data_IF_499052388519
#
_entry.id   IF_499052388519
#
_cell.length_a   1.000
_cell.length_b   1.000
_cell.length_c   1.000
_cell.angle_alpha   90.00
_cell.angle_beta   90.00
_cell.angle_gamma   90.00
#
_symmetry.space_group_name_H-M   'P 1'
#
loop_
_entity.id
_entity.type
_entity.pdbx_description
1 polymer ?
#
# COMPACT_ATOMS: atom_id res chain seq x y z
N UNK A 1 42.67 -56.25 -6.41
CA UNK A 1 41.06 -56.18 -6.42
C UNK A 1 40.03 -55.28 -6.82
N UNK A 2 40.22 -54.57 -7.15
CA UNK A 2 39.58 -52.87 -6.64
C UNK A 2 38.63 -52.77 -7.14
N UNK A 3 37.28 -52.15 -7.41
CA UNK A 3 35.90 -51.46 -6.89
C UNK A 3 35.55 -51.70 -8.67
N UNK A 4 34.22 -52.00 -9.24
CA UNK A 4 32.98 -51.26 -9.40
C UNK A 4 32.23 -51.37 -9.01
N UNK A 5 31.51 -50.22 -8.46
CA UNK A 5 30.24 -49.57 -8.27
C UNK A 5 29.77 -48.19 -9.34
N UNK A 6 29.02 -49.22 -10.09
CA UNK A 6 28.05 -47.74 -10.96
C UNK A 6 26.92 -47.70 -9.98
N UNK A 7 26.71 -46.41 -9.46
CA UNK A 7 25.58 -46.21 -8.95
C UNK A 7 25.43 -44.61 -9.83
N UNK A 8 24.17 -45.03 -10.68
CA UNK A 8 23.34 -44.34 -11.14
C UNK A 8 21.84 -43.20 -10.59
N UNK A 9 22.94 -42.34 -10.19
CA UNK A 9 21.79 -41.01 -9.14
C UNK A 9 21.25 -40.19 -10.80
N UNK A 10 20.65 -40.63 -11.40
CA UNK A 10 19.31 -39.65 -12.09
C UNK A 10 18.70 -39.24 -11.21
N UNK A 11 19.06 -37.82 -10.98
CA UNK A 11 18.39 -36.75 -10.01
C UNK A 11 17.49 -36.14 -11.58
N UNK A 12 16.32 -36.28 -11.26
CA UNK A 12 15.27 -35.76 -12.14
C UNK A 12 15.37 -33.89 -11.47
N UNK A 13 15.92 -33.47 -12.39
CA UNK A 13 15.81 -31.65 -12.12
C UNK A 13 15.00 -31.63 -12.85
N UNK A 14 13.67 -30.84 -12.32
CA UNK A 14 12.43 -30.52 -13.04
C UNK A 14 12.98 -29.05 -14.23
N UNK A 15 12.57 -29.83 -15.34
CA UNK A 15 12.80 -28.70 -16.41
C UNK A 15 12.96 -27.97 -16.13
N UNK A 16 13.03 -26.33 -16.53
CA UNK A 16 13.41 -24.99 -16.97
C UNK A 16 11.81 -24.35 -17.48
N UNK A 17 10.79 -25.76 -17.92
CA UNK A 17 9.82 -24.99 -18.22
C UNK A 17 8.66 -24.82 -18.02
N UNK A 18 8.44 -25.69 -16.61
CA UNK A 18 7.17 -25.97 -15.58
C UNK A 18 7.34 -24.72 -14.48
N UNK A 19 8.19 -24.10 -14.44
CA UNK A 19 8.18 -22.96 -13.29
C UNK A 19 7.97 -21.56 -14.54
N UNK A 20 7.81 -21.58 -15.66
CA UNK A 20 7.08 -20.89 -16.68
C UNK A 20 5.81 -19.79 -16.68
N UNK A 21 5.28 -20.83 -15.97
CA UNK A 21 3.37 -20.44 -16.45
C UNK A 21 3.34 -19.46 -14.86
N UNK A 22 3.65 -19.22 -13.86
CA UNK A 22 3.47 -18.37 -12.92
C UNK A 22 4.61 -16.93 -12.97
N UNK A 23 5.02 -16.78 -14.35
CA UNK A 23 5.65 -15.32 -15.12
C UNK A 23 5.02 -14.44 -15.57
N UNK A 24 3.57 -14.22 -14.94
CA UNK A 24 3.00 -12.92 -15.91
C UNK A 24 3.37 -11.76 -15.06
N UNK A 25 4.31 -11.30 -15.43
CA UNK A 25 4.77 -9.79 -15.09
C UNK A 25 6.28 -9.61 -14.85
N UNK A 26 6.94 -9.88 -15.77
CA UNK A 26 8.22 -9.38 -16.00
C UNK A 26 7.93 -8.47 -17.00
N UNK A 27 8.46 -7.38 -16.96
CA UNK A 27 8.48 -6.14 -17.62
C UNK A 27 9.51 -6.31 -18.85
N UNK A 28 9.38 -7.42 -19.58
CA UNK A 28 10.34 -7.67 -21.08
C UNK A 28 9.29 -6.55 -22.00
N UNK A 29 9.96 -5.84 -22.57
CA UNK A 29 9.43 -4.41 -23.77
C UNK A 29 8.38 -5.44 -24.40
N UNK A 30 7.45 -5.07 -24.23
CA UNK A 30 6.33 -5.31 -25.17
C UNK A 30 5.93 -4.81 -26.39
N UNK A 31 5.84 -5.54 -27.44
CA UNK A 31 6.29 -5.14 -28.90
C UNK A 31 5.16 -4.78 -29.28
N UNK A 32 5.31 -3.25 -29.67
CA UNK A 32 4.08 -2.36 -29.81
C UNK A 32 2.95 -3.32 -31.04
N UNK A 33 2.13 -3.97 -29.99
CA UNK A 33 1.13 -4.72 -31.12
C UNK A 33 0.82 -5.84 -29.84
N UNK A 34 1.60 -6.58 -29.33
CA UNK A 34 1.16 -7.21 -28.25
C UNK A 34 0.42 -7.28 -27.01
N UNK A 35 -1.29 -7.32 -27.41
CA UNK A 35 -2.12 -7.21 -26.02
C UNK A 35 -2.21 -8.81 -25.48
N UNK A 36 -1.21 -9.08 -24.43
CA UNK A 36 -1.62 -10.34 -23.79
C UNK A 36 -3.19 -10.73 -23.50
N UNK A 37 -3.74 -11.26 -24.44
CA UNK A 37 -5.12 -11.87 -24.06
C UNK A 37 -5.33 -12.79 -22.58
N UNK A 38 -5.72 -11.93 -21.88
CA UNK A 38 -6.17 -12.56 -20.68
C UNK A 38 -7.01 -13.46 -21.22
N UNK A 39 -7.20 -15.05 -20.10
CA UNK A 39 -8.28 -15.60 -20.22
C UNK A 39 -9.74 -14.77 -19.65
N UNK A 40 -10.48 -15.05 -20.40
CA UNK A 40 -11.64 -14.37 -19.88
C UNK A 40 -12.21 -13.97 -18.44
N UNK A 41 -11.94 -15.38 -17.46
CA UNK A 41 -12.46 -15.55 -16.06
C UNK A 41 -10.98 -14.39 -15.27
N UNK A 42 -9.63 -14.43 -15.78
CA UNK A 42 -8.76 -13.01 -15.19
C UNK A 42 -9.09 -11.88 -15.69
N UNK A 43 -9.72 -11.77 -16.95
CA UNK A 43 -9.81 -10.47 -17.48
C UNK A 43 -11.07 -10.15 -16.48
N UNK A 44 -12.18 -10.75 -15.92
CA UNK A 44 -13.75 -10.43 -15.29
C UNK A 44 -13.12 -9.91 -13.70
N UNK A 45 -12.12 -10.90 -13.23
CA UNK A 45 -11.41 -10.72 -12.16
C UNK A 45 -10.58 -9.35 -11.97
N UNK A 46 -9.73 -9.27 -12.96
CA UNK A 46 -9.00 -7.71 -13.08
C UNK A 46 -9.72 -6.41 -13.15
N UNK A 47 -11.47 -6.69 -14.03
CA UNK A 47 -12.09 -5.38 -14.14
C UNK A 47 -12.63 -5.33 -12.69
N UNK A 48 -13.08 -6.23 -11.91
CA UNK A 48 -13.61 -5.96 -10.80
C UNK A 48 -12.77 -5.90 -9.60
N UNK A 49 -11.73 -5.98 -10.05
CA UNK A 49 -10.61 -5.83 -8.80
C UNK A 49 -10.32 -3.87 -9.50
N UNK A 50 -10.13 -3.61 -10.88
CA UNK A 50 -10.39 -2.22 -10.88
C UNK A 50 -11.33 -1.32 -10.64
N UNK A 51 -12.63 -2.00 -10.33
CA UNK A 51 -14.17 -1.51 -10.44
C UNK A 51 -13.57 -1.07 -8.35
N UNK A 52 -13.76 -1.81 -8.23
CA UNK A 52 -13.48 -1.86 -6.48
C UNK A 52 -12.57 -1.05 -6.03
N UNK A 53 -11.26 -0.95 -6.84
CA UNK A 53 -10.24 -0.23 -6.37
C UNK A 53 -10.76 1.92 -7.11
N UNK A 54 -11.44 1.99 -7.86
CA UNK A 54 -12.09 2.82 -8.19
C UNK A 54 -13.10 3.49 -7.42
N UNK A 55 -14.18 2.89 -6.69
CA UNK A 55 -14.82 3.04 -5.77
C UNK A 55 -14.18 3.40 -4.65
N UNK A 56 -13.14 2.44 -3.89
CA UNK A 56 -12.78 2.62 -3.17
C UNK A 56 -12.06 4.39 -2.85
N UNK A 57 -10.96 4.60 -3.68
CA UNK A 57 -10.69 5.56 -4.12
C UNK A 57 -11.74 7.00 -4.09
N UNK A 58 -12.76 6.69 -5.23
CA UNK A 58 -14.05 7.74 -5.09
C UNK A 58 -14.72 8.22 -3.68
N UNK A 59 -14.62 7.24 -2.71
CA UNK A 59 -15.26 6.70 -1.18
C UNK A 59 -14.23 7.95 -1.05
N UNK A 60 -12.59 7.54 -0.59
CA UNK A 60 -11.68 7.86 -0.10
C UNK A 60 -11.71 9.46 0.12
N UNK A 61 -12.24 9.81 -1.55
CA UNK A 61 -12.16 11.43 -1.75
C UNK A 61 -13.05 12.25 -1.17
N UNK A 62 -13.97 11.53 -1.56
CA UNK A 62 -15.43 12.28 -0.79
C UNK A 62 -15.51 12.10 0.37
N UNK A 63 -14.74 11.39 1.46
CA UNK A 63 -14.46 11.73 2.89
C UNK A 63 -13.83 12.21 3.33
N UNK A 64 -12.76 12.88 2.60
CA UNK A 64 -11.56 13.48 2.70
C UNK A 64 -12.33 14.84 2.68
N UNK A 65 -12.92 15.38 1.54
CA UNK A 65 -13.41 16.46 1.18
C UNK A 65 -14.36 16.46 2.29
N UNK A 66 -15.55 15.62 2.64
CA UNK A 66 -16.90 15.81 3.61
C UNK A 66 -16.09 16.71 5.12
N UNK A 67 -14.77 15.79 5.74
CA UNK A 67 -13.99 16.03 6.45
C UNK A 67 -13.47 17.36 6.86
N UNK A 68 -13.03 17.60 5.20
CA UNK A 68 -12.59 19.26 4.91
C UNK A 68 -13.40 20.25 5.63
N UNK A 69 -14.98 20.00 4.57
CA UNK A 69 -15.71 20.77 4.52
C UNK A 69 -16.40 20.96 6.13
N UNK A 70 -16.48 19.58 6.77
CA UNK A 70 -17.32 19.65 8.00
C UNK A 70 -16.49 20.92 9.13
N UNK A 71 -15.32 20.69 8.87
CA UNK A 71 -14.64 21.65 9.71
C UNK A 71 -15.45 23.13 9.80
N UNK A 72 -15.96 23.49 8.80
CA UNK A 72 -16.55 24.81 8.21
C UNK A 72 -17.81 24.92 8.75
N UNK A 73 -18.80 23.51 8.42
CA UNK A 73 -19.99 23.71 9.00
C UNK A 73 -20.05 23.43 10.41
N UNK A 74 -19.41 23.00 11.07
CA UNK A 74 -18.92 23.01 12.57
C UNK A 74 -19.03 24.45 13.26
N UNK A 75 -18.67 25.38 12.70
CA UNK A 75 -19.18 26.64 13.03
C UNK A 75 -20.81 27.21 12.64
N UNK A 76 -21.49 26.87 11.88
CA UNK A 76 -22.43 26.92 11.78
C UNK A 76 -23.80 26.73 13.20
N UNK A 77 -24.88 26.95 13.10
CA UNK A 77 -26.39 27.00 13.73
C UNK A 77 -26.47 25.59 13.64
N UNK A 78 -26.94 24.69 14.54
CA UNK A 78 -26.88 23.26 14.28
C UNK A 78 -28.17 22.93 13.70
N UNK A 79 -29.28 24.02 13.28
CA UNK A 79 -30.31 23.86 12.64
C UNK A 79 -29.87 23.99 11.12
N UNK A 80 -28.87 24.84 10.73
CA UNK A 80 -28.33 24.82 9.60
C UNK A 80 -27.26 23.90 8.55
N UNK A 81 -27.19 23.07 9.37
CA UNK A 81 -25.95 22.14 9.23
C UNK A 81 -26.84 21.14 7.66
N UNK A 82 -27.54 20.15 7.91
CA UNK A 82 -28.49 19.30 6.78
C UNK A 82 -28.43 20.58 5.87
N UNK A 83 -28.99 21.69 5.51
CA UNK A 83 -29.76 22.31 4.30
C UNK A 83 -27.97 22.53 3.68
N UNK A 84 -26.93 22.70 4.35
CA UNK A 84 -26.12 23.48 3.71
C UNK A 84 -25.04 22.10 3.19
N UNK A 85 -25.55 20.80 4.10
CA UNK A 85 -25.00 19.81 3.86
C UNK A 85 -25.23 19.32 1.94
N UNK A 86 -26.86 19.07 2.52
CA UNK A 86 -27.70 18.88 1.40
C UNK A 86 -26.98 20.01 -0.13
N UNK A 87 -26.72 21.14 -0.22
CA UNK A 87 -26.19 22.02 -0.97
C UNK A 87 -25.08 21.46 -1.59
N UNK A 88 -23.99 21.49 -0.83
CA UNK A 88 -22.38 20.99 -0.56
C UNK A 88 -22.27 19.70 -1.26
N UNK A 89 -23.46 18.49 -1.05
CA UNK A 89 -23.05 17.13 -1.92
C UNK A 89 -23.53 17.63 -3.24
N UNK A 90 -24.17 18.08 -3.76
CA UNK A 90 -24.29 18.21 -5.54
C UNK A 90 -23.35 19.47 -5.93
N UNK A 91 -22.77 20.67 -5.25
CA UNK A 91 -22.41 21.69 -5.90
C UNK A 91 -20.71 21.30 -5.55
N UNK A 92 -20.22 20.46 -5.21
CA UNK A 92 -18.95 20.13 -4.92
C UNK A 92 -18.58 18.91 -5.70
N UNK A 93 -17.49 19.09 -6.75
CA UNK A 93 -17.45 18.27 -8.06
C UNK A 93 -17.25 16.11 -7.07
N UNK A 94 -16.52 16.54 -6.10
CA UNK A 94 -15.50 15.34 -5.88
C UNK A 94 -16.90 14.58 -4.94
N UNK A 95 -17.97 15.11 -4.16
CA UNK A 95 -19.03 14.73 -3.32
C UNK A 95 -20.62 14.81 -4.44
N UNK A 96 -20.52 15.17 -5.83
CA UNK A 96 -21.95 15.32 -6.27
C UNK A 96 -21.50 13.93 -7.00
N UNK A 97 -20.79 13.01 -7.18
CA UNK A 97 -20.34 11.53 -7.77
C UNK A 97 -21.47 10.72 -6.81
N UNK A 98 -21.45 10.80 -4.95
CA UNK A 98 -22.45 10.19 -4.62
C UNK A 98 -23.08 11.64 -3.56
N UNK A 99 -24.14 11.73 -3.84
CA UNK A 99 -24.57 13.08 -3.20
C UNK A 99 -25.39 12.38 -1.71
N UNK A 100 -25.90 11.20 -2.15
CA UNK A 100 -26.10 10.77 -0.27
C UNK A 100 -25.61 10.51 0.39
N UNK A 101 -24.12 9.74 0.06
CA UNK A 101 -22.82 9.38 0.64
C UNK A 101 -22.28 10.71 1.17
N UNK A 102 -22.17 11.21 0.49
CA UNK A 102 -21.56 13.41 0.39
C UNK A 102 -22.49 13.25 1.76
N UNK A 103 -23.90 13.83 1.38
CA UNK A 103 -24.53 14.38 2.32
C UNK A 103 -24.37 14.12 4.08
N UNK A 104 -24.50 12.20 4.11
CA UNK A 104 -24.63 11.81 5.45
C UNK A 104 -23.13 11.84 6.20
N UNK A 105 -22.48 11.90 4.98
CA UNK A 105 -20.93 11.72 5.47
C UNK A 105 -20.35 13.40 6.58
N UNK A 106 -21.29 14.49 5.27
CA UNK A 106 -20.93 15.65 5.84
C UNK A 106 -21.39 15.76 7.38
N UNK A 107 -22.64 15.84 7.49
CA UNK A 107 -23.64 15.56 8.58
C UNK A 107 -22.86 14.99 10.05
N UNK A 108 -22.10 13.87 9.51
CA UNK A 108 -21.78 12.99 10.78
C UNK A 108 -20.52 13.65 10.90
N UNK A 109 -19.37 13.99 9.96
CA UNK A 109 -18.17 14.61 10.13
C UNK A 109 -18.57 15.80 11.46
N UNK A 110 -19.83 16.31 10.61
CA UNK A 110 -20.00 18.16 11.23
C UNK A 110 -20.37 18.03 12.76
N UNK A 111 -21.21 17.04 13.04
CA UNK A 111 -21.66 16.80 14.31
C UNK A 111 -20.28 16.52 15.20
N UNK A 112 -19.27 15.06 14.44
CA UNK A 112 -18.60 14.62 15.50
C UNK A 112 -17.50 15.57 15.54
N UNK A 113 -16.82 16.41 14.89
CA UNK A 113 -16.22 18.08 14.65
C UNK A 113 -16.84 19.07 16.45
N UNK A 114 -18.01 18.63 16.44
CA UNK A 114 -18.69 19.52 17.44
C UNK A 114 -18.26 18.62 18.55
N UNK A 115 -17.81 17.64 19.02
CA UNK A 115 -17.72 16.88 19.92
C UNK A 115 -16.34 17.28 20.99
N UNK A 116 -16.20 18.90 20.47
CA UNK A 116 -15.08 19.52 21.84
C UNK A 116 -15.84 20.75 21.96
N UNK A 117 -16.20 21.16 23.48
CA UNK A 117 -16.03 22.41 24.13
C UNK A 117 -15.60 23.33 23.27
N UNK A 118 -15.61 24.34 22.51
CA UNK A 118 -14.43 25.55 22.37
C UNK A 118 -14.41 25.89 23.22
N UNK A 119 -13.00 25.58 23.35
CA UNK A 119 -11.94 26.81 24.23
C UNK A 119 -11.73 27.67 23.68
N UNK A 120 -12.22 28.54 24.71
CA UNK A 120 -12.48 30.08 24.04
C UNK A 120 -11.45 30.65 24.05
N UNK A 121 -11.25 31.36 22.38
CA UNK A 121 -9.77 32.17 22.10
C UNK A 121 -9.94 33.08 23.44
N UNK A 122 -8.84 33.47 23.74
CA UNK A 122 -8.60 34.52 24.46
C UNK A 122 -8.42 35.52 23.28
N UNK A 123 -9.34 36.66 24.02
CA UNK A 123 -9.80 37.72 23.23
C UNK A 123 -8.40 38.43 22.68
N UNK A 124 -8.18 38.13 21.46
CA UNK A 124 -7.44 38.78 20.65
C UNK A 124 -7.64 40.70 20.52
N UNK A 125 -6.40 40.92 20.63
CA UNK A 125 -6.13 42.37 20.96
C UNK A 125 -6.69 42.95 19.83
N UNK A 126 -7.82 44.13 20.08
CA UNK A 126 -7.98 45.03 18.69
C UNK A 126 -6.56 45.47 17.83
N UNK A 127 -6.76 44.71 16.17
CA UNK A 127 -5.76 44.81 15.57
C UNK A 127 -7.20 45.64 14.36
N UNK A 128 -6.99 46.91 13.64
CA UNK A 128 -7.78 46.94 13.02
C UNK A 128 -6.91 47.03 11.54
N UNK A 129 -7.59 46.85 10.60
CA UNK A 129 -7.00 46.41 9.21
C UNK A 129 -8.58 45.98 8.26
N UNK A 130 -8.37 46.61 7.00
CA UNK A 130 -9.64 46.18 5.76
C UNK A 130 -9.46 45.45 5.37
N UNK A 131 -10.97 45.30 4.50
CA UNK A 131 -11.21 43.86 3.83
C UNK A 131 -10.41 44.41 2.10
N UNK A 132 -10.04 43.40 1.39
CA UNK A 132 -9.51 43.02 0.08
C UNK A 132 -9.08 41.70 0.23
N UNK A 133 -10.18 41.34 -1.17
CA UNK A 133 -10.04 39.73 -1.71
C UNK A 133 -8.83 39.21 -1.45
N UNK A 134 -8.87 37.96 -0.75
CA UNK A 134 -7.98 36.73 -0.55
C UNK A 134 -8.35 36.02 0.37
N UNK A 135 -9.76 35.06 -0.11
CA UNK A 135 -10.13 34.74 1.55
C UNK A 135 -9.68 33.18 1.46
N UNK A 136 -9.82 32.17 -0.18
CA UNK A 136 -9.03 31.11 0.02
C UNK A 136 -7.74 30.96 0.62
N UNK A 137 -6.10 31.63 0.43
CA UNK A 137 -5.40 31.15 1.36
C UNK A 137 -5.61 31.10 2.65
N UNK A 138 -6.54 32.08 3.12
CA UNK A 138 -6.64 32.76 4.59
C UNK A 138 -7.03 31.65 4.88
N UNK A 139 -8.08 30.93 4.49
CA UNK A 139 -9.17 29.44 4.92
C UNK A 139 -7.62 28.07 4.92
N UNK A 140 -7.03 27.83 4.58
CA UNK A 140 -6.11 27.35 4.47
C UNK A 140 -4.81 27.21 5.50
N UNK A 141 -4.24 28.34 5.47
CA UNK A 141 -3.62 28.64 6.93
C UNK A 141 -4.52 28.46 8.26
N UNK A 142 -6.13 28.76 8.48
CA UNK A 142 -6.89 29.12 9.29
C UNK A 142 -7.23 27.53 9.64
N UNK A 143 -7.75 26.55 8.36
CA UNK A 143 -8.15 24.90 8.88
C UNK A 143 -6.81 24.53 9.19
N UNK A 144 -5.32 24.74 9.17
CA UNK A 144 -3.99 24.48 9.79
C UNK A 144 -4.01 24.81 11.32
N UNK A 145 -4.84 25.78 11.81
CA UNK A 145 -4.94 26.07 12.74
C UNK A 145 -6.26 25.40 13.91
N UNK A 146 -7.05 25.14 13.25
CA UNK A 146 -8.41 24.60 13.62
C UNK A 146 -7.79 23.38 14.05
N UNK A 147 -7.08 22.83 15.22
CA UNK A 147 -6.41 21.14 15.29
C UNK A 147 -5.80 22.01 17.38
N UNK A 148 -7.13 22.57 17.93
CA UNK A 148 -5.88 22.59 19.24
C UNK A 148 -7.63 22.11 20.67
N UNK A 149 -8.15 21.16 20.15
CA UNK A 149 -9.13 20.30 21.13
C UNK A 149 -8.46 18.93 20.96
N UNK A 150 -8.00 18.27 22.19
CA UNK A 150 -7.55 17.04 22.20
C UNK A 150 -9.05 16.19 21.15
N UNK A 151 -8.36 15.37 20.70
CA UNK A 151 -9.34 14.40 19.71
C UNK A 151 -10.63 13.79 20.95
N UNK A 152 -11.93 13.62 20.69
CA UNK A 152 -12.84 13.23 21.07
C UNK A 152 -12.90 11.91 21.57
N UNK A 153 -13.74 11.65 22.85
CA UNK A 153 -13.33 10.33 23.59
C UNK A 153 -14.86 9.51 23.27
N UNK A 154 -14.44 8.42 23.56
CA UNK A 154 -15.97 7.46 23.32
C UNK A 154 -17.10 8.13 23.90
N UNK A 155 -17.10 8.31 24.77
CA UNK A 155 -18.21 9.20 25.62
C UNK A 155 -19.06 10.09 25.09
N UNK A 156 -17.94 11.22 24.36
CA UNK A 156 -18.39 12.59 23.76
C UNK A 156 -19.15 12.15 22.32
N UNK A 157 -18.67 11.37 21.46
CA UNK A 157 -19.08 11.14 20.62
C UNK A 157 -20.78 10.51 20.55
N UNK A 158 -20.56 9.34 21.90
CA UNK A 158 -21.83 8.90 22.04
C UNK A 158 -22.86 9.82 22.08
N UNK A 159 -22.38 10.64 23.23
CA UNK A 159 -23.00 11.62 23.69
C UNK A 159 -24.01 12.90 22.58
N UNK A 160 -23.40 13.24 21.69
CA UNK A 160 -23.29 13.76 20.47
C UNK A 160 -24.00 13.31 19.36
N UNK A 161 -23.87 11.61 19.13
CA UNK A 161 -24.83 11.19 18.14
C UNK A 161 -26.24 10.85 18.63
N UNK A 162 -26.25 10.66 20.19
CA UNK A 162 -27.88 10.79 21.21
C UNK A 162 -28.38 12.19 21.26
N UNK A 163 -27.92 13.22 20.83
CA UNK A 163 -28.23 14.69 21.04
C UNK A 163 -28.76 14.83 19.85
N UNK A 164 -28.04 14.35 18.65
CA UNK A 164 -28.32 14.78 17.37
C UNK A 164 -29.06 13.51 16.59
N UNK A 165 -29.49 12.64 16.63
CA UNK A 165 -30.21 11.69 16.16
C UNK A 165 -31.75 11.88 14.87
N UNK A 166 -32.06 12.99 15.18
CA UNK A 166 -32.89 13.58 14.29
C UNK A 166 -32.21 13.99 13.11
N UNK A 167 -30.93 14.92 13.03
CA UNK A 167 -30.40 15.18 12.19
C UNK A 167 -29.64 13.60 11.19
N UNK A 168 -29.40 13.02 11.96
CA UNK A 168 -28.50 11.85 11.33
C UNK A 168 -29.80 11.08 10.43
N UNK A 169 -30.91 10.99 11.07
CA UNK A 169 -31.96 9.97 10.24
C UNK A 169 -32.48 11.32 9.12
N UNK A 170 -32.33 12.73 9.04
CA UNK A 170 -32.44 13.36 8.32
C UNK A 170 -31.94 13.20 7.04
N UNK A 171 -30.65 12.93 7.58
CA UNK A 171 -29.10 13.04 6.37
C UNK A 171 -29.37 11.48 5.72
N UNK A 172 -29.55 10.49 6.08
CA UNK A 172 -30.15 9.49 5.78
C UNK A 172 -30.93 9.07 4.95
N UNK A 173 -32.15 9.95 5.09
CA UNK A 173 -33.44 10.06 4.92
C UNK A 173 -34.35 8.47 4.72
N UNK A 174 -34.19 7.71 5.60
CA UNK A 174 -34.69 6.26 6.32
C UNK A 174 -34.30 5.55 5.25
N UNK A 175 -32.97 5.77 4.55
CA UNK A 175 -33.12 4.34 3.17
C UNK A 175 -31.71 3.66 3.45
N UNK A 176 -32.18 2.59 3.12
CA UNK A 176 -30.62 1.52 3.49
C UNK A 176 -29.07 2.11 2.85
N UNK A 177 -29.44 2.66 1.60
CA UNK A 177 -27.74 3.03 1.56
C UNK A 177 -27.93 4.35 2.15
N UNK A 178 -28.78 5.04 2.33
CA UNK A 178 -27.95 6.31 3.56
C UNK A 178 -27.69 5.62 5.04
N UNK A 179 -28.11 4.71 5.74
CA UNK A 179 -27.75 3.85 6.92
C UNK A 179 -26.28 3.61 6.26
N UNK A 180 -26.68 2.55 5.26
CA UNK A 180 -25.10 2.25 5.29
C UNK A 180 -23.63 3.21 4.76
N UNK A 181 -24.38 4.50 4.07
CA UNK A 181 -23.60 5.51 3.99
C UNK A 181 -22.80 6.48 6.01
N UNK A 182 -23.84 6.12 6.60
CA UNK A 182 -23.66 6.20 7.20
C UNK A 182 -22.70 5.60 8.41
N UNK A 183 -22.73 4.05 8.64
CA UNK A 183 -21.67 3.49 8.87
C UNK A 183 -20.51 3.79 8.22
N UNK A 184 -20.54 4.03 6.81
CA UNK A 184 -19.19 3.94 6.07
C UNK A 184 -18.50 5.16 6.38
N UNK A 185 -18.92 5.98 6.92
CA UNK A 185 -18.86 7.47 7.40
C UNK A 185 -18.03 7.45 8.87
N UNK A 186 -19.02 6.62 9.92
CA UNK A 186 -18.34 6.41 10.77
C UNK A 186 -17.25 5.80 10.88
N UNK A 187 -17.12 4.77 10.25
CA UNK A 187 -15.97 4.27 9.88
C UNK A 187 -14.72 4.63 9.92
N UNK A 188 -14.89 5.39 8.67
CA UNK A 188 -13.98 7.07 8.15
C UNK A 188 -12.97 7.87 8.79
N UNK A 189 -14.37 8.02 10.03
CA UNK A 189 -13.91 9.10 11.02
C UNK A 189 -13.16 8.79 12.45
N UNK A 190 -13.72 7.38 12.60
CA UNK A 190 -12.98 6.79 13.49
C UNK A 190 -11.46 6.62 13.44
N UNK A 191 -11.42 5.96 12.12
CA UNK A 191 -9.88 5.82 11.77
C UNK A 191 -9.11 6.96 11.26
N UNK A 192 -9.59 7.96 11.59
CA UNK A 192 -9.07 9.04 11.30
C UNK A 192 -8.00 9.52 12.38
N UNK A 193 -6.99 10.67 12.51
CA UNK A 193 -6.53 11.09 13.31
C UNK A 193 -7.32 11.39 14.51
N UNK A 194 -8.39 12.12 14.64
CA UNK A 194 -9.27 12.90 15.30
C UNK A 194 -10.32 11.34 15.76
N UNK A 195 -10.67 10.86 15.04
CA UNK A 195 -11.29 9.56 16.19
C UNK A 195 -10.45 8.68 16.39
N UNK A 196 -9.58 8.54 16.00
CA UNK A 196 -8.58 7.29 16.77
C UNK A 196 -8.81 7.20 18.52
N UNK A 197 -9.12 8.34 19.27
CA UNK A 197 -9.30 7.95 20.90
C UNK A 197 -11.16 7.48 20.99
N UNK A 198 -11.83 7.63 20.32
CA UNK A 198 -12.80 7.01 20.08
C UNK A 198 -12.44 5.65 19.64
N UNK A 199 -12.42 5.21 18.92
CA UNK A 199 -12.07 4.00 17.92
C UNK A 199 -12.02 2.78 19.35
N UNK A 200 -11.73 2.89 20.45
CA UNK A 200 -11.67 1.48 21.42
C UNK A 200 -13.24 1.26 21.87
N UNK A 201 -13.89 2.25 21.81
CA UNK A 201 -15.36 2.39 22.21
C UNK A 201 -16.61 2.12 20.64
N UNK A 202 -15.64 1.83 19.79
CA UNK A 202 -16.95 1.31 18.57
C UNK A 202 -17.90 0.91 18.65
N UNK A 203 -17.89 -0.53 19.31
CA UNK A 203 -18.86 -1.42 19.61
C UNK A 203 -20.09 -0.43 20.43
N UNK A 204 -19.61 0.41 21.52
CA UNK A 204 -20.92 0.99 22.13
C UNK A 204 -21.39 2.57 21.41
N UNK A 205 -20.39 2.75 20.32
CA UNK A 205 -20.66 3.75 19.68
C UNK A 205 -21.58 3.48 18.23
N UNK A 206 -21.72 2.06 17.88
CA UNK A 206 -22.76 1.10 17.19
C UNK A 206 -23.61 1.07 17.54
N UNK A 207 -23.81 0.41 18.94
CA UNK A 207 -24.82 0.50 19.65
C UNK A 207 -26.21 1.40 19.68
N UNK A 208 -25.27 2.60 20.02
CA UNK A 208 -25.90 3.89 19.86
C UNK A 208 -26.91 4.11 18.27
N UNK A 209 -26.27 3.98 17.69
CA UNK A 209 -26.78 4.00 15.84
C UNK A 209 -27.66 2.77 16.21
N UNK A 210 -27.90 1.99 16.56
CA UNK A 210 -29.06 0.63 16.78
C UNK A 210 -29.59 1.20 17.78
N UNK A 211 -29.73 1.64 18.88
CA UNK A 211 -30.40 2.35 20.08
C UNK A 211 -31.83 3.45 19.53
N UNK A 212 -30.97 3.99 18.65
CA UNK A 212 -31.45 5.58 18.01
C UNK A 212 -32.05 4.97 16.48
N UNK A 213 -32.27 3.77 16.06
CA UNK A 213 -32.91 3.72 14.56
C UNK A 213 -32.18 4.11 13.55
N UNK A 214 -30.93 4.43 13.67
CA UNK A 214 -30.12 5.20 12.70
C UNK A 214 -29.62 3.84 11.73
N UNK A 215 -29.46 3.13 12.28
CA UNK A 215 -29.35 1.66 11.03
C UNK A 215 -29.65 1.01 11.72
N UNK A 216 -30.56 0.15 11.05
CA UNK A 216 -31.51 -1.41 11.19
C UNK A 216 -30.51 -2.24 11.12
N UNK A 217 -31.04 -3.19 11.75
CA UNK A 217 -30.15 -4.94 12.21
C UNK A 217 -29.64 -5.48 10.83
N UNK A 218 -30.31 -5.82 9.66
CA UNK A 218 -30.40 -6.10 8.69
C UNK A 218 -28.96 -5.09 7.58
N UNK A 219 -28.96 -4.18 7.86
CA UNK A 219 -28.12 -3.29 7.44
C UNK A 219 -26.31 -2.75 8.22
N UNK A 220 -27.01 -3.28 9.61
CA UNK A 220 -25.67 -3.58 10.17
C UNK A 220 -24.52 -4.54 9.96
N UNK A 221 -25.84 -6.00 9.75
CA UNK A 221 -25.14 -6.71 9.72
C UNK A 221 -24.82 -7.32 8.03
N UNK A 222 -25.70 -6.56 7.63
CA UNK A 222 -25.05 -6.15 6.09
C UNK A 222 -23.32 -5.67 5.81
N UNK A 223 -23.50 -4.30 6.25
CA UNK A 223 -22.12 -3.73 6.36
C UNK A 223 -21.18 -4.68 7.16
N UNK A 224 -21.40 -5.51 8.31
CA UNK A 224 -20.10 -6.06 8.76
C UNK A 224 -20.01 -7.35 7.96
N UNK A 225 -20.81 -8.06 6.89
CA UNK A 225 -20.17 -8.48 6.02
C UNK A 225 -19.34 -8.13 4.45
N UNK A 226 -19.77 -7.06 4.69
CA UNK A 226 -18.99 -6.03 3.81
C UNK A 226 -17.42 -5.78 5.04
N UNK A 227 -17.48 -5.65 5.95
CA UNK A 227 -16.24 -5.41 6.40
C UNK A 227 -15.17 -6.64 6.75
N UNK A 228 -15.82 -7.76 6.88
CA UNK A 228 -15.10 -9.21 6.97
C UNK A 228 -14.95 -9.33 5.81
N UNK A 229 -15.47 -8.97 4.01
CA UNK A 229 -15.30 -9.35 3.23
C UNK A 229 -14.11 -8.49 2.33
N UNK A 230 -13.91 -7.27 2.99
CA UNK A 230 -12.64 -6.50 3.07
C UNK A 230 -11.61 -6.90 3.94
N UNK A 231 -11.40 -7.39 4.93
CA UNK A 231 -10.96 -7.95 5.52
C UNK A 231 -10.04 -9.32 5.05
N UNK A 232 -10.68 -9.98 4.70
CA UNK A 232 -10.33 -11.74 4.08
C UNK A 232 -9.76 -11.11 2.97
N UNK A 233 -10.24 -10.12 2.05
CA UNK A 233 -9.27 -9.57 0.64
C UNK A 233 -8.06 -8.83 0.71
N UNK A 234 -8.04 -7.87 1.89
CA UNK A 234 -7.10 -7.68 2.50
C UNK A 234 -5.71 -7.86 2.60
N UNK A 235 -6.13 -9.11 3.24
CA UNK A 235 -5.04 -10.14 4.02
C UNK A 235 -5.09 -11.06 3.09
N UNK A 236 -5.61 -10.93 1.72
CA UNK A 236 -4.88 -12.35 0.92
C UNK A 236 -4.06 -11.43 0.03
N UNK A 237 -4.82 -10.19 -0.66
CA UNK A 237 -3.38 -8.79 -1.32
C UNK A 237 -2.43 -9.00 -0.55
N UNK A 238 -2.27 -8.92 0.78
CA UNK A 238 -1.31 -8.53 1.30
C UNK A 238 -0.13 -10.01 1.30
N UNK A 239 -0.65 -11.16 1.57
CA UNK A 239 0.16 -12.43 1.24
C UNK A 239 0.71 -12.72 -0.01
N UNK A 240 -0.36 -11.84 -0.97
CA UNK A 240 0.71 -12.15 -2.16
C UNK A 240 1.40 -11.49 -2.73
N UNK A 241 1.62 -9.70 -2.08
CA UNK A 241 2.56 -8.93 -1.94
C UNK A 241 3.94 -9.46 -1.26
N UNK A 242 3.54 -10.00 0.00
CA UNK A 242 4.61 -10.94 0.94
C UNK A 242 5.17 -11.80 -0.19
N UNK A 243 4.47 -12.62 -0.92
CA UNK A 243 5.12 -13.60 -1.48
C UNK A 243 5.76 -13.47 -2.80
N UNK A 244 5.43 -12.62 -3.70
CA UNK A 244 6.24 -11.42 -4.34
C UNK A 244 7.67 -10.94 -3.92
N UNK A 245 7.71 -10.50 -3.31
CA UNK A 245 8.94 -9.45 -2.46
C UNK A 245 9.80 -10.55 -2.18
N UNK A 246 9.15 -11.64 -1.48
CA UNK A 246 10.22 -12.79 -0.60
C UNK A 246 10.94 -13.47 -2.24
N UNK A 247 10.34 -13.44 -2.88
CA UNK A 247 10.68 -14.00 -4.74
C UNK A 247 11.40 -13.34 -5.14
N UNK A 248 11.31 -11.84 -5.22
CA UNK A 248 12.00 -10.85 -5.77
C UNK A 248 13.25 -10.54 -4.91
N UNK A 249 13.08 -10.50 -3.46
CA UNK A 249 14.22 -10.75 -2.46
C UNK A 249 14.98 -11.49 -2.97
N UNK A 250 15.26 -13.09 -3.10
CA UNK A 250 15.69 -13.94 -3.14
C UNK A 250 16.10 -13.65 -4.67
N UNK A 251 15.82 -13.34 -5.73
CA UNK A 251 16.26 -12.96 -6.54
C UNK A 251 17.70 -12.01 -6.80
N UNK A 252 17.11 -11.02 -6.04
CA UNK A 252 18.26 -9.78 -5.43
C UNK A 252 19.22 -10.19 -5.08
N UNK A 253 19.21 -11.08 -4.13
CA UNK A 253 20.48 -12.14 -3.21
C UNK A 253 21.21 -13.05 -3.71
N UNK A 254 20.23 -13.58 -4.76
CA UNK A 254 21.28 -14.57 -6.00
C UNK A 254 22.55 -14.08 -7.00
N UNK A 255 21.43 -12.61 -7.18
CA UNK A 255 22.03 -11.89 -7.88
C UNK A 255 23.60 -11.23 -7.58
N UNK A 256 23.29 -10.67 -6.04
CA UNK A 256 24.50 -10.06 -5.35
C UNK A 256 25.56 -11.46 -5.42
N UNK A 257 25.20 -12.35 -4.60
CA UNK A 257 25.98 -13.77 -4.70
C UNK A 257 26.61 -13.82 -5.98
N UNK A 258 26.23 -13.78 -7.27
CA UNK A 258 26.97 -14.06 -8.55
C UNK A 258 27.84 -12.70 -9.13
N UNK A 259 27.25 -11.68 -8.10
CA UNK A 259 28.60 -10.24 -8.15
C UNK A 259 29.57 -10.55 -7.78
N UNK A 260 29.45 -10.69 -6.48
CA UNK A 260 30.72 -11.11 -5.35
C UNK A 260 31.81 -12.11 -6.19
N UNK A 261 30.67 -13.67 -6.76
CA UNK A 261 31.53 -14.17 -7.09
C UNK A 261 32.42 -13.86 -8.56
N UNK A 262 32.34 -13.36 -9.11
CA UNK A 262 32.35 -12.59 -10.61
C UNK A 262 33.42 -11.57 -10.23
N UNK A 263 33.38 -11.06 -9.29
CA UNK A 263 34.12 -10.12 -8.67
C UNK A 263 35.82 -10.33 -7.75
N UNK A 264 35.54 -11.71 -7.18
CA UNK A 264 36.71 -12.89 -7.04
C UNK A 264 36.97 -13.42 -7.97
N UNK A 265 36.27 -13.65 -9.07
CA UNK A 265 37.29 -14.47 -10.39
C UNK A 265 37.77 -12.88 -10.70
N UNK A 266 37.24 -12.38 -11.14
CA UNK A 266 37.94 -10.80 -11.68
C UNK A 266 39.01 -10.59 -11.22
N UNK A 267 38.97 -10.37 -9.31
CA UNK A 267 40.28 -9.85 -9.02
C UNK A 267 41.75 -11.23 -8.91
N UNK A 268 41.10 -12.61 -9.54
CA UNK A 268 41.94 -13.68 -9.49
C UNK A 268 42.85 -13.41 -11.03
N UNK A 269 41.77 -13.40 -12.26
CA UNK A 269 42.27 -13.06 -13.31
C UNK A 269 43.42 -11.88 -13.37
N UNK A 270 43.14 -10.48 -12.45
CA UNK A 270 44.24 -9.15 -12.32
C UNK A 270 45.36 -9.72 -11.78
N UNK A 271 45.46 -10.80 -11.03
CA UNK A 271 46.82 -11.54 -10.17
C UNK A 271 47.66 -12.22 -11.55
N UNK A 272 46.53 -12.89 -11.90
CA UNK A 272 47.65 -13.78 -13.11
C UNK A 272 47.93 -13.23 -14.07
N UNK A 273 47.05 -12.23 -14.59
CA UNK A 273 48.16 -11.07 -15.36
C UNK A 273 48.86 -10.60 -15.26
N UNK A 274 49.16 -10.29 -13.74
CA UNK A 274 50.22 -9.61 -13.19
C UNK A 274 51.46 -10.46 -13.21
N UNK A 275 51.21 -12.06 -13.12
CA UNK A 275 52.16 -12.91 -12.62
C UNK A 275 52.79 -13.15 -14.59
N UNK A 276 51.77 -13.23 -14.94
CA UNK A 276 52.22 -13.73 -16.86
C UNK A 276 53.05 -12.63 -17.15
N UNK A 277 52.89 -11.02 -17.18
CA UNK A 277 53.43 -9.86 -17.20
C UNK A 277 54.98 -10.04 -16.80
N UNK A 278 55.14 -10.29 -15.66
CA UNK A 278 56.22 -10.45 -14.36
C UNK A 278 57.13 -11.48 -15.38
N UNK A 279 56.51 -12.32 -15.43
CA UNK A 279 57.23 -13.88 -16.59
C UNK A 279 57.64 -13.18 -17.70
N UNK A 280 56.51 -12.90 -18.91
CA UNK A 280 57.22 -12.29 -20.42
C UNK A 280 58.34 -11.54 -19.76
N UNK A 281 58.12 -10.22 -18.92
CA UNK A 281 59.54 -9.65 -19.08
C UNK A 281 60.74 -9.97 -18.62
N UNK A 282 60.75 -10.99 -17.14
CA UNK A 282 61.89 -12.23 -16.98
C UNK A 282 62.15 -13.07 -17.97
N UNK A 283 61.32 -12.92 -19.17
CA UNK A 283 62.02 -14.58 -20.38
C UNK A 283 62.60 -13.52 -21.44
N UNK A 284 62.64 -11.91 -21.39
CA UNK A 284 63.15 -11.00 -22.90
C UNK A 284 64.39 -11.75 -22.93
N UNK A 285 64.47 -11.97 -23.91
CA UNK A 285 65.85 -12.30 -24.17
C UNK A 285 66.44 -11.41 -25.60
N UNK A 286 67.72 -10.81 -25.31
CA UNK A 286 68.54 -10.01 -26.20
C UNK A 286 69.14 -10.58 -27.12
N UNK A 287 70.20 -9.70 -28.23
CA UNK A 287 70.12 -10.32 -29.66
C UNK A 287 71.26 -11.50 -29.96
N UNK A 288 71.53 -12.06 -28.66
CA UNK A 288 72.17 -13.57 -28.54
C UNK A 288 71.49 -14.95 -28.06
N UNK A 289 70.27 -14.94 -27.64
CA UNK A 289 69.74 -15.53 -26.96
C UNK A 289 70.17 -16.79 -27.77
N UNK A 290 70.10 -18.27 -26.71
CA UNK A 290 69.96 -19.63 -26.93
C UNK A 290 68.50 -20.28 -27.43
N UNK A 291 68.29 -21.18 -27.98
CA UNK A 291 67.04 -21.80 -29.36
C UNK A 291 66.30 -21.89 -27.19
N UNK A 292 67.00 -22.33 -26.20
CA UNK A 292 65.98 -23.04 -24.86
C UNK A 292 65.37 -21.39 -24.54
N UNK A 293 65.84 -20.45 -24.59
CA UNK A 293 65.87 -18.69 -24.21
C UNK A 293 64.63 -18.72 -24.95
N UNK A 294 64.56 -18.40 -26.43
CA UNK A 294 63.70 -18.15 -27.68
C UNK A 294 62.20 -18.61 -27.08
N UNK A 295 62.93 -20.05 -27.07
CA UNK A 295 61.51 -20.94 -26.46
C UNK A 295 60.98 -20.95 -25.04
N UNK A 296 61.57 -19.92 -24.05
CA UNK A 296 60.70 -19.91 -23.40
C UNK A 296 60.15 -18.50 -23.13
N UNK A 297 61.02 -17.35 -24.14
CA UNK A 297 60.46 -16.47 -24.44
C UNK A 297 59.04 -16.72 -25.12
N UNK A 298 58.72 -17.10 -26.17
CA UNK A 298 57.65 -17.22 -26.95
C UNK A 298 56.44 -18.28 -25.82
N UNK A 299 57.06 -18.85 -25.31
CA UNK A 299 55.97 -19.73 -24.24
C UNK A 299 55.45 -18.77 -23.78
N UNK A 300 56.17 -17.52 -22.68
CA UNK A 300 56.13 -16.72 -21.86
C UNK A 300 54.71 -15.46 -22.04
N UNK A 301 55.00 -15.13 -23.51
CA UNK A 301 54.26 -14.80 -24.33
C UNK A 301 53.30 -15.16 -24.32
N UNK A 302 52.85 -16.47 -25.07
CA UNK A 302 51.91 -17.43 -25.87
C UNK A 302 50.86 -16.65 -23.96
N UNK A 303 51.65 -17.47 -22.70
CA UNK A 303 50.61 -17.25 -21.37
C UNK A 303 50.02 -16.00 -21.00
N UNK A 304 50.79 -14.98 -21.28
CA UNK A 304 50.12 -13.33 -21.14
C UNK A 304 49.05 -13.01 -22.32
N UNK A 305 49.01 -13.79 -23.40
CA UNK A 305 48.42 -13.43 -24.25
C UNK A 305 46.49 -14.07 -23.49
N UNK A 306 46.96 -15.56 -23.04
CA UNK A 306 46.07 -16.12 -22.37
C UNK A 306 45.33 -15.53 -21.45
N UNK A 307 46.37 -15.00 -20.66
CA UNK A 307 46.02 -13.89 -19.33
C UNK A 307 45.18 -12.91 -19.62
N UNK A 308 45.62 -12.58 -20.81
CA UNK A 308 44.91 -10.84 -21.26
C UNK A 308 43.24 -11.48 -22.01
N UNK A 309 43.48 -12.55 -22.61
CA UNK A 309 41.43 -13.03 -23.27
C UNK A 309 41.04 -13.19 -22.05
N UNK A 310 41.34 -14.19 -21.33
CA UNK A 310 40.78 -14.82 -19.69
C UNK A 310 40.44 -13.19 -18.58
N UNK A 311 41.21 -12.73 -18.31
CA UNK A 311 40.82 -10.99 -18.07
C UNK A 311 39.78 -10.41 -18.51
N UNK A 312 39.68 -10.18 -19.68
CA UNK A 312 38.71 -9.47 -20.73
C UNK A 312 37.43 -10.26 -20.83
N UNK A 313 37.25 -11.49 -20.68
CA UNK A 313 36.15 -12.41 -20.26
C UNK A 313 35.48 -12.37 -19.06
N UNK A 314 36.42 -11.96 -18.06
CA UNK A 314 35.94 -12.12 -16.50
C UNK A 314 35.50 -10.53 -16.65
N UNK A 315 36.27 -9.58 -17.03
CA UNK A 315 35.56 -8.63 -16.67
C UNK A 315 33.44 -8.08 -17.64
N UNK A 316 33.66 -9.10 -18.99
CA UNK A 316 32.45 -9.15 -19.52
C UNK A 316 31.49 -9.80 -18.65
N UNK A 317 32.37 -11.22 -17.41
CA UNK A 317 31.18 -11.55 -16.69
C UNK A 317 30.61 -10.69 -15.76
N UNK A 318 31.24 -10.45 -14.84
CA UNK A 318 31.46 -9.09 -13.93
C UNK A 318 30.48 -7.66 -14.49
N UNK A 319 30.08 -7.66 -15.72
CA UNK A 319 29.14 -6.17 -16.25
C UNK A 319 28.18 -6.68 -16.14
N UNK A 320 28.12 -7.89 -16.99
CA UNK A 320 26.54 -8.97 -17.21
C UNK A 320 26.12 -9.15 -15.91
N UNK A 321 26.81 -9.56 -14.98
CA UNK A 321 26.50 -9.98 -13.38
C UNK A 321 26.22 -8.81 -12.63
N UNK A 322 26.36 -7.71 -12.84
CA UNK A 322 25.88 -6.21 -12.19
C UNK A 322 24.96 -5.50 -12.98
N UNK A 323 24.82 -5.68 -14.02
CA UNK A 323 23.77 -5.58 -14.91
C UNK A 323 22.42 -6.90 -14.41
N UNK A 324 22.45 -7.69 -14.45
CA UNK A 324 21.54 -8.60 -13.64
C UNK A 324 21.16 -7.94 -12.26
N UNK A 325 22.21 -7.60 -11.50
CA UNK A 325 21.61 -7.30 -10.14
C UNK A 325 20.86 -5.86 -10.26
N UNK A 326 21.34 -4.70 -10.89
CA UNK A 326 20.92 -3.87 -11.11
C UNK A 326 18.75 -3.74 -11.69
N UNK A 327 18.77 -4.68 -12.66
CA UNK A 327 17.62 -5.19 -13.04
C UNK A 327 16.64 -5.92 -11.97
N UNK A 328 17.18 -6.95 -11.38
CA UNK A 328 16.41 -7.49 -9.97
C UNK A 328 16.37 -6.30 -8.78
N UNK A 329 17.05 -5.27 -8.49
CA UNK A 329 17.02 -4.39 -7.42
C UNK A 329 16.00 -3.48 -7.90
N UNK A 330 15.60 -3.20 -9.38
CA UNK A 330 14.73 -2.18 -9.94
C UNK A 330 13.23 -2.82 -9.87
N UNK A 331 13.31 -3.92 -9.97
CA UNK A 331 12.27 -4.77 -10.08
C UNK A 331 11.28 -5.41 -8.85
N UNK A 332 12.68 -5.00 -8.10
CA UNK A 332 11.96 -4.70 -6.04
C UNK A 332 11.55 -3.95 -6.04
N UNK A 333 11.93 -2.53 -5.91
CA UNK A 333 11.19 -1.51 -5.44
C UNK A 333 10.00 -1.15 -5.48
N UNK A 334 9.18 -1.67 -6.46
CA UNK A 334 7.33 -1.17 -6.68
C UNK A 334 7.03 -2.03 -5.96
N UNK A 335 7.50 -3.17 -5.64
CA UNK A 335 6.28 -4.27 -5.10
C UNK A 335 6.88 -4.06 -3.36
N UNK A 336 8.28 -3.47 -3.09
CA UNK A 336 8.37 -3.55 -1.88
C UNK A 336 7.60 -2.45 -1.18
N UNK A 337 7.78 -0.81 -2.53
CA UNK A 337 6.50 0.04 -1.77
C UNK A 337 5.27 -0.57 -1.42
N UNK A 338 4.20 -0.78 -2.52
CA UNK A 338 3.36 -1.84 -2.68
C UNK A 338 2.98 -2.31 -1.07
N UNK A 339 4.25 -3.08 -0.57
CA UNK A 339 3.85 -4.55 0.67
C UNK A 339 4.17 -3.21 1.45
N UNK A 340 4.77 -1.77 1.86
CA UNK A 340 4.74 -1.25 2.73
C UNK A 340 3.51 -0.56 3.09
N UNK A 341 3.00 0.01 2.05
CA UNK A 341 1.54 0.69 2.04
C UNK A 341 0.35 -0.13 2.46
N UNK A 342 0.68 -1.64 1.85
CA UNK A 342 -0.69 -2.58 2.96
C UNK A 342 -0.32 -2.67 3.83
N UNK A 343 0.53 -2.85 4.61
CA UNK A 343 1.16 -2.99 5.93
C UNK A 343 0.64 -1.93 6.78
N UNK A 344 0.93 -0.85 6.41
CA UNK A 344 0.00 0.27 7.25
C UNK A 344 -1.12 0.14 7.41
N UNK A 345 -1.30 0.27 6.10
CA UNK A 345 -3.14 0.12 5.99
C UNK A 345 -3.68 -1.13 6.34
N UNK A 346 -2.87 -2.18 6.68
CA UNK A 346 -3.41 -3.77 7.74
C UNK A 346 -3.76 -3.04 9.25
N UNK A 347 -2.66 -1.77 9.98
CA UNK A 347 -2.83 -1.52 10.86
C UNK A 347 -3.41 -0.88 11.60
N UNK A 348 -3.69 0.28 10.65
CA UNK A 348 -4.64 1.56 10.50
C UNK A 348 -6.00 1.44 9.90
N UNK A 349 -6.53 0.06 9.11
CA UNK A 349 -7.27 0.09 8.42
C UNK A 349 -8.61 -0.62 9.05
N UNK A 350 -9.78 -1.11 7.51
CA UNK A 350 -10.37 -2.19 8.49
C UNK A 350 -10.32 -2.99 9.31
N UNK A 351 -8.76 -3.92 9.67
CA UNK A 351 -8.77 -4.39 10.68
C UNK A 351 -8.79 -3.89 12.21
N UNK A 352 -8.51 -2.65 12.26
CA UNK A 352 -8.08 -2.20 13.71
C UNK A 352 -9.52 -1.91 13.92
N UNK A 353 -10.80 -1.45 12.94
CA UNK A 353 -12.07 -1.02 13.29
C UNK A 353 -12.28 -2.48 13.68
N UNK A 354 -12.57 -3.84 12.79
CA UNK A 354 -13.26 -4.79 13.20
C UNK A 354 -12.76 -5.59 14.98
N UNK A 355 -11.58 -4.97 14.89
CA UNK A 355 -10.85 -5.34 16.56
C UNK A 355 -11.98 -4.96 17.40
N UNK A 356 -12.52 -3.54 16.95
CA UNK A 356 -12.68 -3.07 17.90
C UNK A 356 -14.56 -2.69 18.30
N UNK A 357 -15.10 -3.39 17.21
CA UNK A 357 -16.73 -3.25 16.38
C UNK A 357 -16.98 -4.93 17.06
N UNK A 358 -16.14 -5.79 16.81
CA UNK A 358 -16.38 -7.20 16.82
C UNK A 358 -17.78 -7.88 18.28
N UNK A 359 -17.55 -7.55 19.00
CA UNK A 359 -18.31 -7.58 20.27
C UNK A 359 -19.74 -7.19 19.69
N UNK A 360 -20.01 -5.83 18.92
CA UNK A 360 -21.78 -5.31 18.88
C UNK A 360 -21.72 -6.50 17.90
N UNK A 361 -21.04 -6.71 16.81
CA UNK A 361 -21.47 -7.70 15.64
C UNK A 361 -21.89 -9.08 16.54
N UNK A 362 -21.01 -9.75 17.24
CA UNK A 362 -21.29 -10.56 17.61
C UNK A 362 -22.58 -10.78 18.55
N UNK A 363 -22.90 -10.21 19.24
CA UNK A 363 -23.89 -9.66 19.89
C UNK A 363 -25.23 -9.50 19.21
N UNK A 364 -25.41 -8.70 18.44
CA UNK A 364 -26.00 -8.51 17.20
C UNK A 364 -26.64 -9.58 16.56
N UNK A 365 -25.84 -10.75 16.49
CA UNK A 365 -25.80 -12.13 15.30
C UNK A 365 -26.20 -13.06 16.45
N UNK A 366 -26.17 -13.01 18.18
CA UNK A 366 -26.69 -13.85 18.85
C UNK A 366 -28.27 -13.83 18.79
N UNK A 367 -28.86 -12.99 19.10
CA UNK A 367 -30.13 -12.44 19.00
C UNK A 367 -31.10 -12.89 18.08
N UNK A 368 -30.73 -13.39 16.99
CA UNK A 368 -31.09 -14.46 15.73
C UNK A 368 -31.38 -15.17 16.21
N UNK A 369 -30.63 -15.92 16.77
CA UNK A 369 -30.62 -17.72 17.69
C UNK A 369 -31.84 -18.06 18.48
N UNK A 370 -31.96 -17.15 18.66
CA UNK A 370 -32.95 -17.48 20.43
C UNK A 370 -34.35 -17.39 19.83
N UNK A 371 -35.15 -17.59 18.73
CA UNK A 371 -36.84 -17.26 18.80
C UNK A 371 -36.93 -18.34 18.26
N UNK A 372 -36.33 -19.18 17.49
CA UNK A 372 -36.93 -20.58 16.85
C UNK A 372 -36.73 -21.88 18.19
N UNK A 373 -37.51 -22.02 19.03
CA UNK A 373 -37.88 -23.10 20.20
C UNK A 373 -39.81 -22.98 20.65
#
# INVERSE_FOLDING_TARGET
SQKKFRRSTRGHHPSRRELGQLRGWSSGMLRKGDNPRLAPLEEQALLEKLRREREAKAHAALQAEAQLLALTLARMPIEDIFAEAKTLSKTKKALAIAPVDAQVALVCNTLLCMCGTPTEPEPAKKGNKKAGGKTLNAVKLAAAKVVEGPPPTGPEVRAVLKGNAHLLAEATNGTANGQLALLKALEAWLLCSRGVKALPSAAKILEVLYDKDLAEEEHLLSYWADVNARRTREAAELAESEATCAALSAEKAAAEEAVRHASREQADAAWHLKQAEQRAQNCRCGGSASREEEAAEKQSLSMLKKAIEYGTQMDKVLAARSKDLIEASAELEAPQRVLTEQRVRKEVGVELFAKNSVAFFEWLAEDDDDEDD
#
